data_IF_611712852846
#
_entry.id   IF_611712852846
#
_cell.length_a   1.000
_cell.length_b   1.000
_cell.length_c   1.000
_cell.angle_alpha   90.00
_cell.angle_beta   90.00
_cell.angle_gamma   90.00
#
_symmetry.space_group_name_H-M   'P 1'
#
loop_
_entity.id
_entity.type
_entity.pdbx_description
1 polymer ?
#
# COMPACT_ATOMS: atom_id res chain seq x y z
N UNK A 1 -18.53 12.78 -1.90
CA UNK A 1 -16.58 12.19 -1.44
C UNK A 1 -15.58 13.20 -2.45
N UNK A 2 -15.45 13.43 -3.48
CA UNK A 2 -14.41 14.02 -3.65
C UNK A 2 -14.76 15.25 -3.23
N UNK A 3 -15.33 16.34 -3.73
CA UNK A 3 -15.83 17.38 -2.86
C UNK A 3 -15.34 17.47 -1.47
N UNK A 4 -15.82 16.31 -0.46
CA UNK A 4 -16.02 16.51 0.76
C UNK A 4 -14.16 16.60 0.91
N UNK A 5 -13.40 15.55 0.50
CA UNK A 5 -12.12 15.81 0.71
C UNK A 5 -11.55 16.88 -0.02
N UNK A 6 -11.75 17.54 -1.17
CA UNK A 6 -11.41 18.86 -1.24
C UNK A 6 -11.46 19.89 -0.45
N UNK A 7 -13.10 20.12 0.09
CA UNK A 7 -13.32 20.94 1.25
C UNK A 7 -11.93 20.76 2.42
N UNK A 8 -11.85 19.73 2.83
CA UNK A 8 -11.23 18.95 4.20
C UNK A 8 -9.61 19.35 3.55
N UNK A 9 -8.99 19.46 2.45
CA UNK A 9 -7.87 19.23 2.42
C UNK A 9 -7.61 20.46 0.89
N UNK A 10 -6.91 21.78 0.96
CA UNK A 10 -6.56 22.31 -0.37
C UNK A 10 -5.66 21.93 -1.20
N UNK A 11 -4.86 20.63 -0.70
CA UNK A 11 -3.65 20.24 -1.04
C UNK A 11 -4.30 18.88 -2.34
N UNK A 12 -5.36 18.16 -1.63
CA UNK A 12 -6.09 17.99 -1.93
C UNK A 12 -7.22 18.19 -3.27
N UNK A 13 -7.56 19.01 -3.03
CA UNK A 13 -8.92 20.00 -4.12
C UNK A 13 -7.50 19.89 -5.33
N UNK A 14 -6.12 20.40 -5.34
CA UNK A 14 -5.56 20.74 -6.19
C UNK A 14 -4.86 19.77 -6.92
N UNK A 15 -4.47 18.65 -6.25
CA UNK A 15 -4.24 17.15 -6.82
C UNK A 15 -5.32 16.62 -7.32
N UNK A 16 -6.15 16.35 -7.00
CA UNK A 16 -7.15 15.96 -8.01
C UNK A 16 -7.77 16.20 -8.95
N UNK A 17 -7.72 17.49 -9.49
CA UNK A 17 -7.84 17.69 -10.70
C UNK A 17 -6.76 16.99 -11.52
N UNK A 18 -5.56 16.54 -11.19
CA UNK A 18 -4.96 15.63 -12.35
C UNK A 18 -5.03 14.52 -12.17
N UNK A 19 -5.94 13.77 -11.40
CA UNK A 19 -5.79 12.54 -10.88
C UNK A 19 -7.37 11.79 -11.64
N UNK A 20 -8.18 13.14 -12.13
CA UNK A 20 -9.63 13.12 -12.44
C UNK A 20 -10.13 11.71 -12.61
N UNK A 21 -11.09 10.88 -12.35
CA UNK A 21 -11.33 9.49 -12.40
C UNK A 21 -10.51 8.41 -11.50
N UNK A 22 -9.71 8.93 -10.63
CA UNK A 22 -8.85 7.52 -9.73
C UNK A 22 -10.21 7.18 -9.26
N UNK A 23 -9.93 6.12 -8.84
CA UNK A 23 -10.88 5.16 -8.25
C UNK A 23 -9.94 4.03 -7.07
N UNK A 24 -10.58 3.74 -5.94
CA UNK A 24 -9.79 2.61 -5.21
C UNK A 24 -10.45 1.41 -5.54
N UNK A 25 -10.02 0.09 -6.49
CA UNK A 25 -10.51 -1.16 -6.78
C UNK A 25 -11.04 -1.81 -5.30
N UNK A 26 -12.20 -2.79 -5.81
CA UNK A 26 -12.31 -3.96 -4.28
C UNK A 26 -12.38 -5.12 -5.24
N UNK A 27 -10.72 -5.74 -4.55
CA UNK A 27 -10.46 -6.84 -4.96
C UNK A 27 -10.56 -7.99 -4.90
N UNK A 28 -10.37 -9.14 -4.97
CA UNK A 28 -10.67 -10.40 -4.27
C UNK A 28 -9.86 -10.27 -3.16
N UNK A 29 -9.82 -10.76 -2.19
CA UNK A 29 -9.36 -11.01 -1.18
C UNK A 29 -8.27 -12.25 -1.00
N UNK A 30 -8.23 -13.12 -1.82
CA UNK A 30 -7.03 -14.20 -1.58
C UNK A 30 -6.33 -13.59 -2.91
N UNK A 31 -6.07 -12.71 -4.26
CA UNK A 31 -5.83 -12.35 -4.90
C UNK A 31 -4.98 -11.10 -4.16
N UNK A 32 -5.22 -9.69 -3.59
CA UNK A 32 -5.00 -8.91 -3.31
C UNK A 32 -4.25 -9.09 -2.38
N UNK A 33 -4.07 -10.30 -0.96
CA UNK A 33 -3.29 -10.90 -0.01
C UNK A 33 -2.16 -11.16 -0.45
N UNK A 34 -2.14 -12.27 -1.51
CA UNK A 34 -0.61 -12.82 -2.57
C UNK A 34 -0.19 -11.52 -3.10
N UNK A 35 -0.79 -10.18 -3.86
CA UNK A 35 -0.12 -9.54 -4.36
C UNK A 35 0.72 -8.10 -3.36
N UNK A 36 0.22 -8.28 -2.02
CA UNK A 36 0.80 -7.29 -1.22
C UNK A 36 2.02 -8.18 -0.15
N UNK A 37 2.04 -9.55 -0.27
CA UNK A 37 3.10 -10.39 0.14
C UNK A 37 3.94 -10.27 -0.37
N UNK A 38 3.93 -9.82 -2.13
CA UNK A 38 4.99 -9.53 -2.60
C UNK A 38 5.80 -8.04 -2.67
N UNK A 39 4.85 -7.44 -1.97
CA UNK A 39 5.03 -5.72 -2.23
C UNK A 39 6.14 -5.37 -0.89
N UNK A 40 6.07 -5.97 0.14
CA UNK A 40 6.76 -5.76 1.21
C UNK A 40 8.59 -5.07 0.54
N UNK A 41 8.56 -4.19 1.33
CA UNK A 41 10.81 -4.08 0.69
C UNK A 41 10.38 -4.11 -0.54
N UNK A 42 10.12 -3.74 -1.74
CA UNK A 42 10.17 -4.30 -3.07
C UNK A 42 9.42 -3.16 -3.94
N UNK A 43 9.52 -2.93 -5.69
CA UNK A 43 9.08 -1.94 -6.41
C UNK A 43 8.47 -2.63 -6.99
N UNK A 44 7.68 -1.46 -7.36
CA UNK A 44 6.39 -2.02 -8.41
C UNK A 44 7.04 -2.66 -9.79
N UNK A 45 7.78 -2.77 -10.27
CA UNK A 45 8.25 -3.60 -11.63
C UNK A 45 8.65 -4.42 -11.17
N UNK A 46 9.33 -5.37 -10.55
CA UNK A 46 9.35 -6.35 -9.53
C UNK A 46 8.85 -7.24 -9.03
N UNK A 47 7.39 -6.40 -8.52
CA UNK A 47 6.27 -7.05 -7.47
C UNK A 47 5.13 -7.42 -8.93
N UNK A 48 5.01 -6.34 -10.19
CA UNK A 48 4.47 -7.63 -11.31
C UNK A 48 4.89 -8.44 -11.57
N UNK A 49 6.43 -8.64 -12.16
CA UNK A 49 6.87 -9.60 -12.11
C UNK A 49 6.11 -11.20 -11.55
N UNK A 50 6.40 -10.91 -10.46
CA UNK A 50 6.23 -11.70 -9.02
C UNK A 50 4.40 -12.56 -9.45
N UNK A 51 3.53 -11.36 -9.25
CA UNK A 51 2.19 -11.21 -9.70
C UNK A 51 2.14 -12.01 -11.19
N UNK A 52 2.38 -11.66 -11.71
CA UNK A 52 2.53 -12.20 -13.07
C UNK A 52 2.84 -13.87 -13.32
N UNK A 53 4.03 -14.07 -12.84
CA UNK A 53 3.99 -15.89 -12.68
C UNK A 53 3.27 -16.56 -11.48
N UNK A 54 2.76 -15.37 -10.34
CA UNK A 54 1.57 -16.24 -9.54
C UNK A 54 0.58 -16.48 -10.17
N UNK A 55 -0.14 -15.61 -11.47
CA UNK A 55 -1.29 -15.42 -11.95
C UNK A 55 -1.15 -16.61 -13.14
N UNK A 56 0.00 -16.83 -13.90
CA UNK A 56 0.30 -17.85 -14.92
C UNK A 56 0.18 -19.43 -14.39
N UNK A 57 0.24 -19.42 -12.91
CA UNK A 57 -0.26 -20.86 -12.20
C UNK A 57 -1.93 -21.27 -12.30
N UNK A 58 -2.58 -20.12 -12.45
CA UNK A 58 -3.87 -19.86 -12.89
C UNK A 58 -4.58 -20.53 -14.20
N UNK A 59 -5.96 -20.69 -14.31
CA UNK A 59 -6.53 -21.27 -15.84
C UNK A 59 -6.50 -20.13 -16.22
N UNK A 60 -5.69 -20.55 -17.87
CA UNK A 60 -5.56 -19.88 -18.65
C UNK A 60 -7.28 -19.60 -19.75
N UNK A 61 -7.49 -18.34 -19.75
CA UNK A 61 -8.37 -17.72 -20.19
C UNK A 61 -8.52 -17.81 -21.42
N UNK A 62 -7.52 -17.09 -22.39
CA UNK A 62 -7.39 -17.32 -23.56
C UNK A 62 -6.42 -15.50 -24.06
N UNK A 63 -5.75 -15.59 -25.68
CA UNK A 63 -4.79 -14.45 -25.84
C UNK A 63 -5.63 -13.56 -26.21
N UNK A 64 -5.55 -11.71 -25.90
CA UNK A 64 -6.11 -11.24 -26.56
C UNK A 64 -4.41 -10.13 -27.30
N UNK A 65 -4.45 -9.46 -28.34
CA UNK A 65 -3.28 -9.02 -28.37
C UNK A 65 -2.34 -8.98 -28.38
N UNK A 66 -2.20 -10.69 -28.06
CA UNK A 66 -0.43 -11.94 -27.62
C UNK A 66 -0.28 -11.50 -25.93
N UNK A 67 -1.08 -10.75 -25.55
CA UNK A 67 -1.19 -11.09 -24.26
C UNK A 67 -1.75 -12.31 -23.55
N UNK A 68 -1.11 -13.20 -22.91
CA UNK A 68 -2.23 -14.42 -22.25
C UNK A 68 -2.57 -13.58 -20.77
N UNK A 69 -4.03 -14.23 -20.64
CA UNK A 69 -4.56 -13.79 -19.54
C UNK A 69 -4.88 -15.61 -18.71
N UNK A 70 -4.93 -15.10 -17.76
CA UNK A 70 -5.25 -16.20 -16.53
C UNK A 70 -5.71 -15.84 -15.50
N UNK A 71 -7.51 -16.65 -15.10
CA UNK A 71 -7.63 -16.45 -14.02
C UNK A 71 -6.70 -16.49 -12.40
N UNK A 72 -6.68 -15.95 -11.80
CA UNK A 72 -5.90 -15.88 -10.43
C UNK A 72 -5.96 -17.28 -9.82
N UNK A 73 -5.20 -17.66 -9.53
CA UNK A 73 -4.73 -19.01 -8.93
C UNK A 73 -5.83 -19.80 -7.76
N UNK A 74 -6.37 -20.79 -7.65
CA UNK A 74 -7.37 -20.70 -6.65
C UNK A 74 -5.96 -21.75 -4.92
N UNK A 75 -6.91 -20.99 -4.22
CA UNK A 75 -6.07 -21.90 -2.77
C UNK A 75 -5.25 -23.22 -2.92
N UNK A 76 -6.05 -23.97 -3.49
CA UNK A 76 -5.68 -25.10 -3.40
C UNK A 76 -4.83 -25.37 -4.48
N UNK A 77 -4.55 -24.52 -5.81
CA UNK A 77 -3.08 -24.88 -7.11
C UNK A 77 -2.48 -23.78 -6.30
N UNK A 78 -2.51 -22.77 -5.52
CA UNK A 78 -1.44 -22.07 -4.78
C UNK A 78 -0.79 -22.88 -3.61
N UNK A 79 -1.31 -23.98 -2.84
CA UNK A 79 -0.83 -24.92 -2.25
C UNK A 79 0.28 -25.99 -2.97
N UNK A 80 0.00 -26.06 -3.67
CA UNK A 80 0.37 -27.06 -4.66
C UNK A 80 2.14 -26.26 -5.33
N UNK A 81 2.55 -25.50 -4.89
CA UNK A 81 3.53 -24.39 -5.27
C UNK A 81 4.59 -24.48 -3.94
N UNK A 82 5.66 -25.36 -4.35
CA UNK A 82 7.12 -24.98 -3.40
C UNK A 82 7.73 -23.56 -3.54
N UNK A 83 8.06 -23.75 -1.91
CA UNK A 83 8.78 -22.39 -1.78
C UNK A 83 10.29 -22.17 -3.18
N UNK A 84 10.52 -22.78 -3.52
CA UNK A 84 11.76 -23.45 -4.24
C UNK A 84 11.60 -22.49 -5.67
N UNK A 85 10.78 -23.31 -6.24
CA UNK A 85 9.60 -22.49 -7.03
C UNK A 85 9.73 -20.79 -7.10
N UNK A 86 8.66 -20.91 -6.22
CA UNK A 86 9.03 -19.32 -6.04
C UNK A 86 10.13 -18.48 -5.52
N UNK A 87 11.24 -19.07 -5.48
CA UNK A 87 12.74 -18.62 -5.17
C UNK A 87 13.13 -18.51 -6.65
N UNK A 88 13.00 -19.47 -7.35
CA UNK A 88 13.44 -19.75 -8.69
C UNK A 88 12.72 -18.34 -9.36
N UNK A 89 11.42 -18.29 -9.29
CA UNK A 89 10.49 -17.04 -9.63
C UNK A 89 11.04 -15.77 -9.07
N UNK A 90 11.88 -15.57 -8.17
CA UNK A 90 12.39 -14.32 -7.46
C UNK A 90 11.95 -13.79 -6.60
N UNK A 91 11.05 -14.59 -6.05
CA UNK A 91 10.16 -14.13 -4.84
C UNK A 91 11.28 -13.72 -3.34
N UNK A 92 12.22 -14.67 -3.49
CA UNK A 92 13.69 -14.15 -2.24
C UNK A 92 12.93 -14.99 -0.73
N UNK A 93 13.11 -13.95 -0.27
CA UNK A 93 12.25 -14.80 1.20
C UNK A 93 11.15 -14.40 1.13
N UNK A 94 10.41 -13.70 0.61
CA UNK A 94 9.09 -13.52 0.33
C UNK A 94 8.54 -15.12 0.19
N UNK A 95 8.98 -16.09 -0.59
CA UNK A 95 8.70 -17.12 -0.83
C UNK A 95 7.68 -17.91 0.51
N UNK A 96 8.81 -18.02 1.16
CA UNK A 96 8.50 -18.19 3.11
C UNK A 96 7.21 -17.85 3.17
N UNK A 97 7.15 -16.58 3.03
CA UNK A 97 5.70 -16.36 3.63
C UNK A 97 4.63 -16.35 2.95
N UNK A 98 4.77 -16.43 1.27
CA UNK A 98 3.48 -17.07 -0.06
C UNK A 98 3.33 -18.44 1.09
N UNK A 99 3.82 -19.58 1.25
CA UNK A 99 3.82 -20.95 1.24
C UNK A 99 3.36 -20.65 3.01
N UNK A 100 3.98 -20.44 3.50
CA UNK A 100 3.73 -20.05 4.83
C UNK A 100 1.97 -19.42 5.30
N UNK A 101 1.98 -18.78 4.29
CA UNK A 101 0.37 -18.39 4.00
C UNK A 101 -0.66 -18.88 3.33
N UNK A 102 -0.54 -19.32 2.53
CA UNK A 102 -1.32 -20.22 2.43
C UNK A 102 -1.30 -21.90 3.07
N UNK A 103 -0.18 -22.58 3.83
CA UNK A 103 -0.83 -23.58 4.43
C UNK A 103 -1.87 -23.22 5.60
N UNK A 104 -1.05 -21.48 6.09
CA UNK A 104 -2.33 -21.03 7.08
C UNK A 104 -3.60 -21.10 6.74
N UNK A 105 -3.76 -20.82 5.89
CA UNK A 105 -5.31 -20.16 4.80
C UNK A 105 -5.68 -21.92 4.76
N UNK A 106 -4.97 -23.17 4.37
CA UNK A 106 -5.26 -24.25 3.99
C UNK A 106 -5.92 -25.21 5.34
N UNK A 107 -5.64 -24.35 6.64
CA UNK A 107 -5.77 -24.75 7.99
C UNK A 107 -7.06 -24.07 8.88
N UNK A 108 -7.52 -23.12 7.79
CA UNK A 108 -8.37 -22.35 8.38
C UNK A 108 -9.59 -23.44 8.77
N UNK A 109 -10.76 -23.59 9.73
CA UNK A 109 -11.79 -24.31 9.76
C UNK A 109 -12.59 -24.75 8.83
N UNK A 110 -13.17 -23.66 8.63
CA UNK A 110 -14.09 -22.99 7.81
C UNK A 110 -13.35 -23.01 5.63
N UNK A 111 -12.43 -23.45 5.71
CA UNK A 111 -11.76 -22.88 4.60
C UNK A 111 -11.28 -21.43 4.24
N UNK A 112 -9.89 -21.28 3.86
CA UNK A 112 -9.24 -20.55 4.00
C UNK A 112 -9.88 -18.99 3.19
N UNK A 113 -10.29 -19.02 1.88
CA UNK A 113 -11.01 -18.55 0.97
C UNK A 113 -12.62 -17.81 2.31
N UNK A 114 -13.29 -18.60 2.73
CA UNK A 114 -14.29 -18.31 3.36
C UNK A 114 -13.59 -17.62 4.54
N UNK A 115 -12.88 -17.54 5.10
CA UNK A 115 -12.23 -17.09 6.14
C UNK A 115 -11.80 -15.76 5.85
N UNK A 116 -10.93 -15.55 4.87
CA UNK A 116 -10.86 -14.21 4.31
C UNK A 116 -12.14 -13.26 3.93
N UNK A 117 -13.01 -13.98 3.63
CA UNK A 117 -13.99 -13.19 2.80
C UNK A 117 -15.42 -12.49 4.32
N UNK A 118 -15.24 -13.59 5.30
CA UNK A 118 -15.94 -13.11 6.25
C UNK A 118 -15.34 -12.10 7.42
N UNK A 119 -14.11 -11.84 7.05
CA UNK A 119 -12.96 -10.27 7.59
C UNK A 119 -13.68 -9.10 7.18
N UNK A 120 -14.91 -8.87 6.03
CA UNK A 120 -15.37 -7.78 5.51
C UNK A 120 -16.27 -7.29 6.44
N UNK A 121 -16.71 -8.29 7.45
CA UNK A 121 -17.93 -8.23 8.77
C UNK A 121 -16.84 -7.61 9.77
N UNK A 122 -15.75 -7.03 9.86
CA UNK A 122 -15.37 -7.22 11.02
C UNK A 122 -14.85 -5.89 10.95
N UNK A 123 -14.81 -5.02 12.42
CA UNK A 123 -14.00 -3.84 12.49
C UNK A 123 -12.37 -3.90 12.23
N UNK A 124 -11.71 -2.66 11.40
CA UNK A 124 -10.75 -2.77 10.97
C UNK A 124 -9.71 -3.73 12.35
N UNK A 125 -9.45 -3.31 13.60
CA UNK A 125 -8.75 -3.29 14.48
C UNK A 125 -8.83 -5.15 14.26
N UNK A 126 -9.77 -5.51 14.24
CA UNK A 126 -9.94 -6.71 14.46
C UNK A 126 -9.71 -7.66 12.85
N UNK A 127 -9.73 -7.01 12.04
CA UNK A 127 -9.40 -7.24 10.66
C UNK A 127 -7.98 -7.36 10.61
N UNK A 128 -7.09 -5.90 10.95
CA UNK A 128 -5.96 -5.91 11.08
C UNK A 128 -4.82 -7.00 12.20
N UNK A 129 -5.49 -7.20 13.27
CA UNK A 129 -5.15 -8.40 14.07
C UNK A 129 -5.30 -9.74 13.52
N UNK A 130 -6.23 -9.95 13.01
CA UNK A 130 -6.66 -11.29 11.86
C UNK A 130 -5.49 -11.82 10.47
N UNK A 131 -5.28 -10.61 10.14
CA UNK A 131 -4.25 -10.68 9.18
C UNK A 131 -3.02 -10.36 9.26
N UNK A 132 -2.76 -9.97 10.55
CA UNK A 132 -1.16 -10.01 10.86
C UNK A 132 -0.76 -11.05 11.68
N UNK A 133 -1.54 -12.28 11.92
CA UNK A 133 -1.60 -13.46 12.06
C UNK A 133 -0.54 -14.16 11.31
N UNK A 134 -0.89 -13.45 10.10
CA UNK A 134 -0.30 -14.51 8.59
C UNK A 134 1.38 -13.82 8.33
N UNK A 135 1.92 -15.27 7.82
CA UNK A 135 3.50 -14.99 7.92
C UNK A 135 3.65 -13.75 6.67
N UNK A 136 4.72 -13.20 7.23
CA UNK A 136 5.23 -12.08 6.43
C UNK A 136 3.91 -10.15 6.31
N UNK A 137 2.50 -10.90 6.84
CA UNK A 137 1.65 -9.93 6.93
C UNK A 137 2.12 -9.23 7.84
N UNK A 138 2.45 -7.68 8.08
CA UNK A 138 2.72 -6.82 9.29
C UNK A 138 1.33 -5.77 8.99
N UNK A 139 1.47 -4.58 9.79
CA UNK A 139 0.57 -3.38 10.12
C UNK A 139 0.49 -3.22 8.73
N UNK A 140 1.21 -2.61 7.76
CA UNK A 140 1.00 -2.09 6.38
C UNK A 140 0.67 -2.51 5.57
N UNK A 141 0.76 -3.86 5.75
CA UNK A 141 0.32 -5.08 4.73
C UNK A 141 -1.02 -5.30 4.45
N UNK A 142 -1.22 -5.48 6.07
CA UNK A 142 -2.86 -6.03 6.63
C UNK A 142 -3.86 -4.76 6.23
N UNK A 143 -3.08 -3.49 6.14
CA UNK A 143 -4.14 -2.08 6.51
C UNK A 143 -3.95 -1.91 4.65
N UNK A 144 -3.16 -2.36 3.34
CA UNK A 144 -3.71 -2.71 2.31
C UNK A 144 -4.58 -3.70 1.96
N UNK A 145 -4.53 -4.46 2.51
CA UNK A 145 -5.22 -5.77 1.80
C UNK A 145 -6.99 -4.98 2.93
N UNK A 146 -6.94 -4.60 3.85
CA UNK A 146 -8.22 -3.91 4.84
C UNK A 146 -8.65 -3.12 3.57
N UNK A 147 -7.96 -2.16 3.24
CA UNK A 147 -8.36 -1.30 2.46
C UNK A 147 -8.52 -1.72 0.89
N UNK A 148 -8.21 -2.75 0.14
CA UNK A 148 -7.99 -2.54 -0.96
C UNK A 148 -8.70 -3.73 -1.66
N UNK A 149 -9.34 -5.20 -0.46
CA UNK A 149 -10.63 -6.17 -0.34
C UNK A 149 -11.25 -6.10 0.24
N UNK A 150 -11.33 -5.84 2.05
CA UNK A 150 -12.01 -6.10 2.71
C UNK A 150 -12.81 -4.91 3.08
N UNK A 151 -13.46 -4.20 2.14
CA UNK A 151 -14.20 -2.86 2.47
C UNK A 151 -13.93 -1.98 3.54
N UNK A 152 -12.72 -1.95 4.41
CA UNK A 152 -12.22 -0.63 5.36
C UNK A 152 -12.01 0.13 4.65
N UNK A 153 -12.88 0.97 4.29
CA UNK A 153 -12.22 2.05 3.17
C UNK A 153 -11.65 3.45 4.23
N UNK A 154 -11.54 3.64 5.53
CA UNK A 154 -10.61 4.06 6.51
C UNK A 154 -9.55 3.67 6.36
N UNK A 155 -9.00 2.57 6.28
CA UNK A 155 -7.69 1.77 7.09
C UNK A 155 -6.80 2.73 5.84
N UNK A 156 -5.41 3.06 6.68
CA UNK A 156 -4.40 3.50 5.96
C UNK A 156 -3.31 3.11 5.69
N UNK A 157 -2.84 2.47 5.01
CA UNK A 157 -1.31 1.92 5.03
C UNK A 157 -0.61 2.95 4.60
N UNK A 158 0.28 2.92 6.02
CA UNK A 158 1.31 4.10 6.64
C UNK A 158 2.85 3.43 6.12
N UNK A 159 3.72 3.58 5.19
CA UNK A 159 4.83 3.58 4.79
C UNK A 159 5.58 4.25 4.93
N UNK A 160 6.90 4.41 4.07
CA UNK A 160 7.81 5.84 4.74
C UNK A 160 7.12 6.63 3.24
N UNK A 161 6.20 6.90 2.17
CA UNK A 161 5.67 7.79 1.62
C UNK A 161 4.51 8.51 2.39
N UNK A 162 3.90 7.36 3.12
CA UNK A 162 2.31 8.27 3.31
C UNK A 162 2.81 8.88 4.97
N UNK A 163 3.85 8.33 5.56
CA UNK A 163 4.49 8.74 6.87
C UNK A 163 5.13 10.15 6.41
N UNK A 164 5.79 10.44 5.62
CA UNK A 164 6.13 12.07 4.99
C UNK A 164 4.72 12.81 4.88
N UNK A 165 4.44 12.13 3.92
CA UNK A 165 3.06 13.16 3.73
C UNK A 165 2.34 13.48 5.14
N UNK A 166 1.92 12.50 5.99
CA UNK A 166 1.48 12.63 7.66
C UNK A 166 2.55 13.83 8.03
N UNK A 167 3.63 13.43 8.41
CA UNK A 167 4.49 14.47 8.85
C UNK A 167 5.46 15.78 8.46
N UNK A 168 4.47 15.85 6.88
CA UNK A 168 4.65 16.89 6.52
C UNK A 168 3.32 18.36 6.51
N UNK A 169 2.22 17.42 6.35
CA UNK A 169 1.19 18.28 6.10
C UNK A 169 -0.14 17.97 7.57
N UNK A 170 0.00 17.06 8.06
CA UNK A 170 -1.54 16.24 9.02
C UNK A 170 -0.67 16.40 10.17
N UNK A 171 0.40 16.18 11.13
CA UNK A 171 1.10 15.52 11.88
C UNK A 171 2.67 16.07 12.09
N UNK A 172 2.85 17.24 11.66
CA UNK A 172 4.08 17.93 11.70
C UNK A 172 5.15 17.78 13.02
N UNK A 173 4.35 17.49 14.28
CA UNK A 173 5.13 17.58 15.33
C UNK A 173 5.84 15.81 15.43
N UNK A 174 5.53 14.88 14.75
CA UNK A 174 6.06 13.86 14.64
C UNK A 174 7.60 13.56 13.55
N UNK A 175 7.34 14.78 12.93
CA UNK A 175 8.79 14.90 11.95
C UNK A 175 9.99 14.66 12.45
N UNK A 176 11.05 14.00 11.87
CA UNK A 176 12.22 13.57 12.39
C UNK A 176 12.26 12.18 13.28
N UNK A 177 10.70 11.81 13.77
CA UNK A 177 10.78 10.40 14.64
C UNK A 177 10.95 9.18 13.86
N UNK A 178 11.24 8.18 14.38
CA UNK A 178 11.28 6.91 13.96
C UNK A 178 9.86 6.44 13.89
N UNK A 179 9.68 6.04 12.14
CA UNK A 179 8.19 4.82 12.13
C UNK A 179 7.95 3.49 13.16
N UNK A 180 6.96 4.23 13.47
CA UNK A 180 7.03 2.76 14.37
C UNK A 180 5.42 1.93 14.69
N UNK A 181 5.23 1.14 15.54
CA UNK A 181 3.60 0.44 15.19
C UNK A 181 2.88 1.79 15.96
N UNK A 182 3.23 2.35 16.46
CA UNK A 182 2.41 2.91 17.65
C UNK A 182 1.98 4.37 16.97
N UNK A 183 3.23 5.71 16.36
CA UNK A 183 3.16 5.71 15.35
C UNK A 183 2.75 6.24 14.10
N UNK A 184 2.38 4.93 13.44
CA UNK A 184 1.56 4.58 12.47
C UNK A 184 -0.22 4.51 12.99
N UNK A 185 -0.46 4.40 13.75
CA UNK A 185 -1.95 4.50 14.70
C UNK A 185 -2.15 5.59 14.93
N UNK A 186 -0.96 6.76 15.36
CA UNK A 186 -1.66 8.48 15.15
C UNK A 186 -1.52 8.56 13.77
N UNK A 187 -0.74 8.36 12.87
CA UNK A 187 -0.69 9.02 11.39
C UNK A 187 -2.19 8.53 10.78
N UNK A 188 -2.39 7.14 10.90
CA UNK A 188 -4.10 6.49 10.65
C UNK A 188 -5.22 7.65 11.01
N UNK A 189 -5.17 8.21 12.67
CA UNK A 189 -6.16 8.74 12.95
C UNK A 189 -6.43 10.31 12.68
N UNK A 190 -4.90 10.82 12.16
CA UNK A 190 -4.72 12.09 11.66
C UNK A 190 -5.77 11.76 10.16
N UNK A 191 -5.29 10.92 9.51
CA UNK A 191 -6.20 10.75 8.31
C UNK A 191 -7.35 10.62 8.32
N UNK A 192 -7.85 9.89 9.27
CA UNK A 192 -9.39 9.33 9.54
C UNK A 192 -9.99 10.90 10.01
N UNK A 193 -9.41 11.57 11.01
CA UNK A 193 -9.70 12.35 11.42
C UNK A 193 -9.65 13.89 9.99
N UNK A 194 -9.29 14.04 9.79
CA UNK A 194 -9.19 14.71 8.27
C UNK A 194 -10.03 14.32 7.89
N UNK A 195 -10.72 12.92 6.66
CA UNK A 195 -11.25 12.87 5.57
C UNK A 195 -12.41 11.86 5.94
N UNK A 196 -12.32 11.43 7.26
CA UNK A 196 -13.92 10.17 7.81
C UNK A 196 -13.57 8.96 6.97
N UNK A 197 -15.10 8.83 6.89
CA UNK A 197 -14.69 6.81 6.65
C UNK A 197 -14.51 7.26 5.69
N UNK A 198 -14.18 7.50 4.31
CA UNK A 198 -12.99 7.05 3.65
C UNK A 198 -11.63 7.56 3.20
N UNK A 199 -10.91 7.99 4.05
CA UNK A 199 -10.22 8.30 4.42
C UNK A 199 -9.07 7.70 3.97
N UNK A 200 -9.07 6.36 3.70
CA UNK A 200 -8.04 5.38 2.74
C UNK A 200 -7.95 5.48 1.30
N UNK A 201 -9.26 6.02 0.97
CA UNK A 201 -9.39 6.51 -0.46
C UNK A 201 -8.59 7.94 -0.62
N UNK A 202 -8.92 8.93 -0.26
CA UNK A 202 -8.23 10.47 -0.19
C UNK A 202 -6.71 10.16 0.16
N UNK A 203 -6.04 9.39 1.24
CA UNK A 203 -4.57 8.90 1.00
C UNK A 203 -4.39 8.11 -0.13
N UNK A 204 -5.15 7.09 -1.01
CA UNK A 204 -4.70 6.39 -2.14
C UNK A 204 -4.04 7.42 -3.21
N UNK A 205 -5.27 8.42 -3.41
CA UNK A 205 -4.87 9.62 -3.96
C UNK A 205 -3.63 10.56 -3.95
N UNK A 206 -3.58 10.75 -2.86
CA UNK A 206 -2.38 11.53 -2.11
C UNK A 206 -1.07 10.67 -2.61
N UNK A 207 -0.57 9.53 -1.53
CA UNK A 207 -0.03 8.36 -2.08
C UNK A 207 0.52 8.63 -4.18
N UNK A 208 -0.43 8.34 -4.51
CA UNK A 208 -0.30 8.21 -6.41
C UNK A 208 0.49 9.10 -6.75
N UNK A 209 -0.08 10.45 -5.84
CA UNK A 209 0.38 12.04 -6.36
C UNK A 209 2.19 12.34 -6.03
N UNK A 210 2.56 10.99 -4.92
CA UNK A 210 4.19 11.15 -4.44
C UNK A 210 4.94 10.16 -5.45
N UNK A 211 4.50 9.73 -6.12
CA UNK A 211 5.12 8.25 -7.26
C UNK A 211 6.12 9.15 -8.09
N UNK A 212 7.15 9.10 -8.01
CA UNK A 212 8.02 9.63 -8.88
C UNK A 212 7.40 9.98 -10.45
N UNK A 213 6.92 8.91 -10.88
CA UNK A 213 6.65 8.73 -12.24
C UNK A 213 5.30 9.54 -12.51
N UNK A 214 4.28 9.99 -11.21
CA UNK A 214 3.21 11.01 -11.32
C UNK A 214 3.77 12.35 -10.71
N UNK A 215 4.57 12.72 -10.34
CA UNK A 215 5.27 13.91 -10.11
C UNK A 215 5.98 14.85 -11.21
N UNK A 216 6.38 14.11 -12.28
CA UNK A 216 6.84 14.19 -13.21
C UNK A 216 5.70 14.78 -14.51
N UNK A 217 4.43 14.60 -14.09
CA UNK A 217 3.25 14.85 -14.76
C UNK A 217 2.64 16.02 -14.41
N UNK A 218 2.46 16.05 -12.94
CA UNK A 218 2.14 17.11 -12.40
C UNK A 218 3.14 18.52 -12.91
N UNK A 219 2.29 19.77 -12.88
CA UNK A 219 2.95 20.95 -13.27
C UNK A 219 3.64 21.19 -11.89
N UNK A 220 4.75 22.12 -12.18
CA UNK A 220 5.87 22.36 -11.00
C UNK A 220 5.53 23.68 -9.58
N UNK A 221 4.26 22.79 -9.16
CA UNK A 221 3.79 23.70 -8.20
C UNK A 221 4.71 23.44 -6.88
N UNK A 222 5.01 24.66 -6.58
CA UNK A 222 5.81 25.09 -5.89
C UNK A 222 6.06 24.52 -4.22
N UNK A 223 6.78 23.56 -4.26
CA UNK A 223 7.21 23.29 -2.71
C UNK A 223 7.88 24.69 -2.70
N UNK A 224 7.24 25.24 -1.11
CA UNK A 224 8.14 26.45 -1.09
C UNK A 224 9.13 25.91 -0.08
N UNK A 225 9.88 24.85 -0.89
CA UNK A 225 11.47 24.72 0.18
C UNK A 225 11.66 26.08 0.47
N UNK A 226 11.60 26.67 1.66
CA UNK A 226 12.64 27.75 2.53
C UNK A 226 14.03 26.81 2.07
N UNK A 227 14.67 27.30 0.94
CA UNK A 227 16.02 27.29 1.71
C UNK A 227 16.36 28.11 2.41
N UNK A 228 16.77 27.48 3.73
CA UNK A 228 17.29 28.18 4.96
C UNK A 228 18.81 28.64 4.04
N UNK A 229 18.85 29.81 3.70
CA UNK A 229 20.20 30.16 3.58
C UNK A 229 21.29 30.02 4.45
N UNK A 230 22.01 29.09 4.51
CA UNK A 230 23.78 29.12 4.81
C UNK A 230 24.50 30.17 4.07
N UNK A 231 24.18 31.27 4.77
CA UNK A 231 25.41 31.82 4.24
C UNK A 231 26.73 31.78 5.42
N UNK A 232 27.37 31.00 4.63
CA UNK A 232 28.79 30.97 5.24
C UNK A 232 29.29 32.45 5.17
N UNK A 233 29.39 33.21 6.42
CA UNK A 233 30.51 34.24 7.00
C UNK A 233 31.51 33.80 6.05
N UNK A 234 32.15 34.82 5.25
CA UNK A 234 33.32 35.20 4.48
C UNK A 234 33.57 36.21 4.99
N UNK A 235 34.59 35.91 6.08
CA UNK A 235 35.60 36.91 6.44
C UNK A 235 36.81 36.62 7.46
N UNK A 236 37.33 36.81 6.72
CA UNK A 236 39.02 36.76 6.95
C UNK A 236 39.76 37.58 6.06
N UNK A 237 40.18 38.20 6.34
CA UNK A 237 41.06 39.63 5.67
C UNK A 237 41.32 40.88 6.92
N UNK A 238 42.57 41.17 6.90
CA UNK A 238 43.02 42.31 7.51
C UNK A 238 44.03 41.76 8.93
N UNK A 239 45.26 41.91 9.48
CA UNK A 239 46.22 42.25 8.95
C UNK A 239 46.47 43.41 9.68
N UNK A 240 47.58 43.46 10.45
CA UNK A 240 48.98 44.04 10.91
C UNK A 240 48.92 43.12 12.26
#
# INVERSE_FOLDING_TARGET
MWHEFAAADSRFAELAQHFKGARVLRQDPLECLIQFLCSSNNNISRITKMVDFVSSLGDYLGNVEGFEFHAFPSLERLALVTEQQLREAGFGYRAKYVTGTVNALQLKPEGGVIWLESLRKLQLQMVIDSLCTLPGIGLKVASCIALFSLDQHHAIPVDTHVWRIATTHLVPELAGSSLTPKLCGRVADAFVSKYGKYAGWAQTLLFIAELPSQKALLPSVTVNEKKSSKKRGSKAQRGN
#
